data_IF_025376080802
#
_entry.id   IF_025376080802
#
_cell.length_a   1.000
_cell.length_b   1.000
_cell.length_c   1.000
_cell.angle_alpha   90.00
_cell.angle_beta   90.00
_cell.angle_gamma   90.00
#
_symmetry.space_group_name_H-M   'P 1'
#
loop_
_entity.id
_entity.type
_entity.pdbx_description
1 polymer ?
#
# COMPACT_ATOMS: atom_id res chain seq x y z
N UNK A 1 38.42 -51.03 58.32
CA UNK A 1 38.23 -51.37 57.37
C UNK A 1 39.02 -52.86 56.36
N UNK A 2 38.03 -54.12 56.44
CA UNK A 2 38.63 -55.32 55.66
C UNK A 2 39.12 -54.46 54.37
N UNK A 3 40.14 -55.52 53.91
CA UNK A 3 40.46 -55.60 52.18
C UNK A 3 39.39 -55.36 51.37
N UNK A 4 38.46 -56.46 51.90
CA UNK A 4 37.10 -56.35 50.75
C UNK A 4 35.56 -55.48 51.09
N UNK A 5 36.15 -54.66 52.09
CA UNK A 5 35.12 -53.45 51.79
C UNK A 5 35.28 -51.88 51.69
N UNK A 6 37.04 -51.74 51.43
CA UNK A 6 37.61 -51.01 50.42
C UNK A 6 37.41 -51.42 48.99
N UNK A 7 37.70 -52.78 48.82
CA UNK A 7 37.63 -53.01 47.23
C UNK A 7 36.10 -52.72 47.16
N UNK A 8 34.51 -52.94 47.52
CA UNK A 8 33.46 -52.89 47.73
C UNK A 8 33.37 -51.11 47.21
N UNK A 9 33.64 -50.86 47.96
CA UNK A 9 33.77 -49.05 48.14
C UNK A 9 33.99 -48.50 46.70
N UNK A 10 35.29 -48.96 46.29
CA UNK A 10 36.02 -48.43 45.34
C UNK A 10 35.03 -48.88 43.86
N UNK A 11 34.53 -50.45 43.84
CA UNK A 11 33.72 -50.65 42.67
C UNK A 11 32.53 -49.71 42.41
N UNK A 12 31.85 -49.61 43.90
CA UNK A 12 30.85 -48.57 43.45
C UNK A 12 31.00 -47.42 43.48
N UNK A 13 31.87 -46.51 43.58
CA UNK A 13 32.69 -45.33 42.88
C UNK A 13 32.93 -45.76 41.27
N UNK A 14 33.25 -46.08 41.19
CA UNK A 14 34.13 -47.01 39.98
C UNK A 14 32.48 -46.84 38.58
N UNK A 15 31.77 -47.61 39.20
CA UNK A 15 30.06 -47.48 38.86
C UNK A 15 29.44 -46.23 38.97
N UNK A 16 29.44 -45.63 39.71
CA UNK A 16 29.12 -44.20 39.42
C UNK A 16 29.81 -43.32 38.84
N UNK A 17 31.20 -43.33 38.54
CA UNK A 17 32.06 -42.67 37.60
C UNK A 17 31.56 -43.21 36.12
N UNK A 18 31.26 -44.32 35.55
CA UNK A 18 31.27 -44.86 34.68
C UNK A 18 29.81 -44.55 34.30
N UNK A 19 28.53 -44.58 35.25
CA UNK A 19 27.28 -43.71 34.94
C UNK A 19 27.21 -42.06 34.67
N UNK A 20 28.02 -41.24 35.22
CA UNK A 20 28.63 -40.16 34.31
C UNK A 20 28.57 -40.00 33.52
N UNK A 21 30.39 -40.94 33.24
CA UNK A 21 30.33 -40.74 31.93
C UNK A 21 29.48 -41.13 30.77
N UNK A 22 28.53 -42.10 31.30
CA UNK A 22 27.74 -42.60 30.52
C UNK A 22 26.71 -41.31 30.07
N UNK A 23 26.32 -40.80 31.18
CA UNK A 23 25.33 -39.77 30.78
C UNK A 23 25.52 -38.40 30.07
N UNK A 24 27.04 -37.87 30.63
CA UNK A 24 28.20 -37.12 29.91
C UNK A 24 28.28 -37.26 28.08
N UNK A 25 28.02 -38.31 28.17
CA UNK A 25 28.36 -39.11 26.53
C UNK A 25 27.34 -39.07 26.01
N UNK A 26 26.38 -39.15 26.47
CA UNK A 26 24.15 -39.13 25.92
C UNK A 26 24.57 -37.66 25.84
N UNK A 27 24.39 -36.96 26.50
CA UNK A 27 24.20 -35.22 26.47
C UNK A 27 25.44 -35.01 25.52
N UNK A 28 26.21 -35.06 25.17
CA UNK A 28 27.02 -34.73 23.88
C UNK A 28 26.67 -35.38 23.11
N UNK A 29 26.20 -36.79 23.01
CA UNK A 29 25.79 -36.58 21.44
C UNK A 29 24.53 -36.34 20.70
N UNK A 30 23.82 -35.85 22.06
CA UNK A 30 22.49 -35.14 21.82
C UNK A 30 22.71 -33.70 21.27
N UNK A 31 23.94 -32.94 21.92
CA UNK A 31 24.43 -32.24 21.70
C UNK A 31 24.74 -31.84 19.78
N UNK A 32 25.75 -32.82 19.79
CA UNK A 32 26.12 -33.03 18.50
C UNK A 32 24.56 -33.06 17.69
N UNK A 33 23.88 -34.22 17.68
CA UNK A 33 22.79 -34.15 16.76
C UNK A 33 21.73 -32.75 16.55
N UNK A 34 22.03 -32.28 17.37
CA UNK A 34 21.67 -30.98 17.45
C UNK A 34 22.23 -29.54 16.68
N UNK A 35 23.56 -29.52 16.76
CA UNK A 35 24.57 -29.07 15.83
C UNK A 35 24.53 -29.04 14.63
N UNK A 36 24.18 -30.72 14.08
CA UNK A 36 24.70 -31.03 12.76
C UNK A 36 23.01 -30.72 12.44
N UNK A 37 22.13 -30.71 12.95
CA UNK A 37 20.51 -30.51 12.27
C UNK A 37 21.26 -28.71 11.94
N UNK A 38 21.40 -27.83 12.77
CA UNK A 38 21.48 -26.65 12.48
C UNK A 38 22.50 -25.96 11.38
N UNK A 39 23.82 -26.64 11.29
CA UNK A 39 24.57 -26.77 10.33
C UNK A 39 23.98 -27.02 8.89
N UNK A 40 22.97 -27.90 8.88
CA UNK A 40 22.45 -28.06 7.55
C UNK A 40 21.25 -27.28 7.39
N UNK A 41 20.72 -26.60 8.25
CA UNK A 41 20.06 -25.69 7.86
C UNK A 41 20.43 -24.03 7.63
N UNK A 42 21.64 -23.83 8.42
CA UNK A 42 22.18 -23.25 7.74
C UNK A 42 22.53 -22.83 6.45
N UNK A 43 23.07 -24.44 6.08
CA UNK A 43 23.60 -24.37 4.64
C UNK A 43 22.62 -24.94 3.75
N UNK A 44 21.60 -25.02 3.82
CA UNK A 44 20.48 -24.77 3.13
C UNK A 44 19.84 -23.14 2.69
N UNK A 45 20.02 -22.03 4.08
CA UNK A 45 19.82 -21.15 3.78
C UNK A 45 20.74 -20.08 3.16
N UNK A 46 21.97 -20.96 3.32
CA UNK A 46 22.68 -20.08 2.43
C UNK A 46 22.53 -20.33 1.26
N UNK A 47 22.60 -21.59 0.62
CA UNK A 47 22.79 -22.64 -0.97
C UNK A 47 21.48 -21.78 -1.48
N UNK A 48 20.13 -21.22 -0.88
CA UNK A 48 18.89 -20.49 -0.79
C UNK A 48 19.62 -18.88 -1.99
N UNK A 49 20.45 -18.98 -0.33
CA UNK A 49 20.75 -16.88 -0.93
C UNK A 49 21.87 -16.82 -1.97
N UNK A 50 22.47 -18.08 -2.47
CA UNK A 50 23.58 -17.95 -3.11
C UNK A 50 22.64 -18.11 -5.05
N UNK A 51 21.80 -18.99 -4.45
CA UNK A 51 20.79 -18.93 -5.70
C UNK A 51 20.23 -17.80 -6.26
N UNK A 52 19.84 -16.57 -4.99
CA UNK A 52 19.17 -16.03 -5.44
C UNK A 52 19.98 -14.74 -5.64
N UNK A 53 21.09 -14.76 -5.26
CA UNK A 53 22.23 -13.95 -5.89
C UNK A 53 22.37 -13.97 -7.23
N UNK A 54 22.62 -15.38 -7.47
CA UNK A 54 23.07 -15.61 -9.29
C UNK A 54 22.00 -15.13 -10.22
N UNK A 55 20.90 -15.69 -9.40
CA UNK A 55 19.30 -15.19 -10.79
C UNK A 55 19.58 -13.28 -10.61
N UNK A 56 19.65 -12.63 -9.50
CA UNK A 56 19.70 -11.07 -9.46
C UNK A 56 21.06 -11.10 -10.46
N UNK A 57 22.08 -11.47 -10.39
CA UNK A 57 23.20 -11.07 -11.23
C UNK A 57 23.02 -11.38 -12.35
N UNK A 58 22.13 -12.53 -12.86
CA UNK A 58 21.81 -12.77 -14.48
C UNK A 58 21.32 -11.80 -14.95
N UNK A 59 19.71 -11.26 -14.11
CA UNK A 59 19.23 -10.05 -14.23
C UNK A 59 19.75 -9.31 -14.86
N UNK A 60 20.67 -8.14 -13.73
CA UNK A 60 21.64 -7.12 -13.68
C UNK A 60 22.42 -7.16 -14.87
N UNK A 61 23.05 -8.80 -15.55
CA UNK A 61 23.85 -8.37 -16.74
C UNK A 61 22.96 -8.51 -18.05
N UNK A 62 21.61 -9.53 -18.28
CA UNK A 62 20.60 -9.03 -18.95
C UNK A 62 20.14 -7.51 -19.67
N UNK A 63 20.18 -6.93 -18.09
CA UNK A 63 19.49 -5.47 -18.03
C UNK A 63 20.97 -4.76 -19.01
N UNK A 64 22.44 -4.97 -18.33
CA UNK A 64 23.66 -4.13 -19.25
C UNK A 64 23.41 -4.75 -20.36
N UNK A 65 22.76 -6.06 -21.28
CA UNK A 65 23.09 -6.10 -22.25
C UNK A 65 22.19 -5.18 -23.41
N UNK A 66 20.73 -5.13 -22.60
CA UNK A 66 19.70 -4.38 -23.50
C UNK A 66 20.30 -3.02 -23.37
N UNK A 67 20.92 -2.76 -22.51
CA UNK A 67 21.31 -1.19 -22.22
C UNK A 67 22.32 -0.87 -23.09
N UNK A 68 23.47 -1.72 -23.21
CA UNK A 68 24.21 -1.81 -24.56
C UNK A 68 23.78 -1.80 -25.77
N UNK A 69 23.10 -2.28 -26.13
CA UNK A 69 22.11 -2.30 -27.64
C UNK A 69 21.19 -1.19 -27.79
N UNK A 70 20.89 -0.28 -26.05
CA UNK A 70 20.24 1.02 -26.41
C UNK A 70 21.41 2.21 -26.31
N UNK A 71 22.41 2.00 -26.28
CA UNK A 71 23.31 3.29 -26.08
C UNK A 71 23.89 4.31 -26.91
N UNK A 72 22.70 4.01 -28.47
CA UNK A 72 22.41 5.10 -28.85
C UNK A 72 21.37 5.74 -29.04
N UNK A 73 20.66 5.55 -28.05
CA UNK A 73 18.97 6.61 -27.05
C UNK A 73 19.65 6.70 -25.73
N UNK A 74 20.72 7.64 -25.74
CA UNK A 74 21.00 8.18 -24.43
C UNK A 74 19.41 8.81 -23.86
N UNK A 75 19.06 9.69 -24.14
CA UNK A 75 18.01 10.42 -23.29
C UNK A 75 16.77 9.49 -22.92
N UNK A 76 16.21 8.99 -24.49
CA UNK A 76 14.87 7.92 -24.24
C UNK A 76 15.08 6.96 -22.73
N UNK A 77 16.14 7.04 -22.72
CA UNK A 77 16.68 5.69 -21.35
C UNK A 77 16.79 6.60 -20.32
N UNK A 78 16.91 7.60 -20.40
CA UNK A 78 17.07 8.61 -18.96
C UNK A 78 15.67 9.24 -19.08
N UNK A 79 14.95 9.06 -19.35
CA UNK A 79 13.37 9.23 -19.55
C UNK A 79 12.36 7.83 -18.92
N UNK A 80 12.19 6.68 -19.34
CA UNK A 80 12.28 5.36 -19.01
C UNK A 80 12.66 5.37 -17.81
N UNK A 81 14.21 5.66 -17.39
CA UNK A 81 14.27 5.20 -16.13
C UNK A 81 13.29 6.08 -14.30
N UNK A 82 13.36 7.48 -15.27
CA UNK A 82 12.73 8.64 -14.22
C UNK A 82 10.99 7.95 -14.32
N UNK A 83 10.20 7.43 -15.25
CA UNK A 83 9.56 7.20 -15.72
C UNK A 83 9.10 6.09 -14.35
N UNK A 84 9.96 4.93 -14.21
CA UNK A 84 9.71 3.56 -13.62
C UNK A 84 9.75 4.42 -11.84
N UNK A 85 10.95 4.93 -11.70
CA UNK A 85 11.44 5.38 -10.17
C UNK A 85 10.50 6.49 -9.64
N UNK A 86 9.54 7.24 -10.56
CA UNK A 86 8.51 7.91 -10.32
C UNK A 86 7.23 7.19 -10.06
N UNK A 87 6.90 6.02 -11.16
CA UNK A 87 6.08 4.59 -10.79
C UNK A 87 6.09 4.08 -9.48
N UNK A 88 7.19 3.66 -9.27
CA UNK A 88 7.53 2.83 -7.67
C UNK A 88 7.16 3.70 -7.02
N UNK A 89 7.77 5.30 -6.34
CA UNK A 89 7.62 6.13 -5.93
C UNK A 89 6.04 6.26 -5.52
N UNK A 90 5.09 6.60 -6.72
CA UNK A 90 3.89 6.73 -6.26
C UNK A 90 2.82 4.80 -5.40
N UNK A 91 3.47 4.04 -6.59
CA UNK A 91 3.25 3.12 -5.50
C UNK A 91 3.44 2.55 -4.02
N UNK A 92 5.08 3.42 -3.97
CA UNK A 92 5.09 2.81 -2.40
C UNK A 92 4.05 4.23 -1.08
N UNK A 93 3.84 5.27 -2.01
CA UNK A 93 2.85 6.45 -1.46
C UNK A 93 1.59 5.48 -1.05
N UNK A 94 0.77 4.79 -2.10
CA UNK A 94 -0.32 3.98 -1.79
C UNK A 94 -0.13 3.58 -1.05
N UNK A 95 0.81 2.49 -1.14
CA UNK A 95 0.96 1.07 -0.03
C UNK A 95 0.76 1.84 1.28
N UNK A 96 1.47 3.32 2.06
CA UNK A 96 2.02 3.65 2.82
C UNK A 96 0.67 4.66 3.15
N UNK A 97 -0.19 4.89 2.38
CA UNK A 97 -1.34 5.35 2.66
C UNK A 97 -2.21 4.48 2.86
N UNK A 98 -2.62 3.36 2.71
CA UNK A 98 -3.37 2.30 2.73
C UNK A 98 -2.93 2.06 4.13
N UNK A 99 -1.71 1.72 4.46
CA UNK A 99 -1.22 1.17 5.75
C UNK A 99 -1.71 2.18 7.14
N UNK A 100 -1.21 3.42 6.52
CA UNK A 100 -2.10 4.55 7.49
C UNK A 100 -3.35 4.59 7.52
N UNK A 101 -3.91 3.84 6.84
CA UNK A 101 -5.87 4.07 6.58
C UNK A 101 -6.09 3.13 7.72
N UNK A 102 -5.47 1.70 7.60
CA UNK A 102 -5.81 0.30 8.40
C UNK A 102 -5.08 0.40 10.07
N UNK A 103 -4.11 1.33 9.86
CA UNK A 103 -3.88 1.95 11.81
C UNK A 103 -4.80 2.41 12.16
N UNK A 104 -5.27 3.68 11.24
CA UNK A 104 -6.48 4.91 11.51
C UNK A 104 -7.94 3.74 11.83
N UNK A 105 -8.03 3.04 11.57
CA UNK A 105 -9.05 1.80 11.32
C UNK A 105 -9.38 1.10 12.53
N UNK A 106 -8.28 0.36 12.94
CA UNK A 106 -7.64 -0.19 14.11
C UNK A 106 -7.67 0.49 15.36
N UNK A 107 -7.18 2.00 15.59
CA UNK A 107 -7.22 2.61 16.42
C UNK A 107 -8.79 3.50 16.82
N UNK A 108 -9.70 3.39 15.64
CA UNK A 108 -10.83 3.80 15.74
C UNK A 108 -11.73 2.77 16.68
N UNK A 109 -11.02 1.09 16.29
CA UNK A 109 -11.59 0.37 16.64
C UNK A 109 -11.64 0.10 18.17
N UNK A 110 -9.91 0.16 18.73
CA UNK A 110 -9.56 0.43 19.99
C UNK A 110 -10.52 1.78 21.04
N UNK A 111 -10.31 2.45 20.48
CA UNK A 111 -11.06 3.70 20.74
C UNK A 111 -12.60 3.45 21.08
N UNK A 112 -13.52 2.86 20.41
CA UNK A 112 -15.13 2.11 20.22
C UNK A 112 -14.91 1.60 22.04
N UNK A 113 -14.44 0.27 21.62
CA UNK A 113 -13.72 -0.88 22.41
C UNK A 113 -13.66 -0.10 23.97
N UNK A 114 -12.64 0.95 24.11
CA UNK A 114 -12.38 1.28 24.97
C UNK A 114 -13.09 2.47 26.12
N UNK A 115 -14.59 3.13 24.87
CA UNK A 115 -15.58 3.71 25.02
C UNK A 115 -16.80 2.79 25.88
N UNK A 116 -16.62 1.64 25.06
CA UNK A 116 -17.43 0.80 25.82
C UNK A 116 -17.28 0.14 27.01
N UNK A 117 -15.99 -0.65 27.06
CA UNK A 117 -15.51 -0.77 28.50
C UNK A 117 -15.64 0.28 29.55
N UNK A 118 -15.62 1.97 29.33
CA UNK A 118 -15.38 2.52 30.37
C UNK A 118 -17.06 2.93 30.37
N UNK A 119 -18.03 3.23 29.85
CA UNK A 119 -19.32 2.95 29.72
C UNK A 119 -19.90 1.75 30.79
N UNK A 120 -19.80 0.66 30.29
CA UNK A 120 -19.89 -1.11 30.92
C UNK A 120 -19.39 -0.86 32.67
N UNK A 121 -18.16 -0.04 33.14
CA UNK A 121 -18.04 0.31 34.45
C UNK A 121 -18.79 1.05 35.17
N UNK A 122 -19.11 2.04 34.51
CA UNK A 122 -19.96 3.13 35.49
C UNK A 122 -21.27 3.04 35.17
N UNK A 123 -22.11 2.27 34.57
CA UNK A 123 -23.25 1.39 34.13
C UNK A 123 -23.94 0.68 34.37
N UNK A 124 -22.86 -0.50 34.24
CA UNK A 124 -23.10 -2.11 34.31
C UNK A 124 -23.69 -2.32 32.38
N UNK A 125 -24.22 -3.72 33.03
CA UNK A 125 -24.03 -4.48 31.05
C UNK A 125 -25.66 -4.06 30.59
N UNK A 126 -26.54 -3.31 31.14
CA UNK A 126 -28.19 -3.02 31.07
C UNK A 126 -27.63 -2.06 30.30
N UNK A 127 -26.69 -0.75 29.88
CA UNK A 127 -26.26 0.03 29.82
C UNK A 127 -25.41 0.13 28.38
N UNK A 128 -25.17 -0.81 27.15
CA UNK A 128 -24.72 -0.82 26.76
C UNK A 128 -24.79 -0.61 25.05
N UNK A 129 -24.82 0.61 24.64
CA UNK A 129 -25.36 1.14 23.46
C UNK A 129 -26.01 2.80 23.86
N UNK A 130 -26.16 2.87 25.39
CA UNK A 130 -26.72 4.52 25.68
C UNK A 130 -26.08 4.98 26.16
N UNK A 131 -25.29 5.33 24.80
CA UNK A 131 -24.33 6.98 25.14
C UNK A 131 -25.80 8.01 26.21
N UNK A 132 -25.59 8.20 27.43
CA UNK A 132 -26.29 8.93 28.12
C UNK A 132 -25.77 10.61 28.16
N UNK A 133 -25.98 11.18 27.06
CA UNK A 133 -25.62 12.45 26.77
C UNK A 133 -26.91 13.17 27.67
N UNK A 134 -26.67 14.07 28.73
CA UNK A 134 -27.74 15.05 28.97
C UNK A 134 -28.51 15.50 27.70
N UNK A 135 -29.74 15.67 27.92
CA UNK A 135 -30.91 16.06 26.86
C UNK A 135 -30.59 16.85 26.22
N UNK A 136 -30.16 17.76 26.92
CA UNK A 136 -29.26 19.07 26.42
C UNK A 136 -28.28 19.23 25.50
N UNK A 137 -27.35 18.02 25.68
CA UNK A 137 -26.35 17.58 24.53
C UNK A 137 -26.58 16.83 23.48
N UNK A 138 -27.44 16.38 23.62
CA UNK A 138 -28.07 15.39 22.57
C UNK A 138 -28.67 16.04 21.81
N UNK A 139 -29.85 17.57 22.39
CA UNK A 139 -30.18 18.14 21.39
C UNK A 139 -29.67 19.20 20.39
N UNK A 140 -28.45 19.26 21.14
CA UNK A 140 -27.21 20.30 20.34
C UNK A 140 -27.12 19.58 19.34
N UNK A 141 -26.27 18.18 19.61
CA UNK A 141 -25.84 17.64 18.53
C UNK A 141 -26.69 17.41 17.33
N UNK A 142 -27.96 16.81 17.66
CA UNK A 142 -28.88 17.29 16.43
C UNK A 142 -29.09 18.14 15.83
N UNK A 143 -29.24 19.06 16.18
CA UNK A 143 -29.84 20.58 15.70
C UNK A 143 -28.44 20.83 14.53
N UNK A 144 -26.76 20.65 15.11
CA UNK A 144 -25.69 20.36 14.53
C UNK A 144 -25.55 19.38 13.24
N UNK A 145 -25.74 18.24 13.69
CA UNK A 145 -26.24 17.33 12.69
C UNK A 145 -27.04 17.74 11.53
N UNK A 146 -28.07 17.80 11.63
CA UNK A 146 -29.41 18.34 10.80
C UNK A 146 -28.95 19.65 9.91
N UNK A 147 -28.28 20.79 10.83
CA UNK A 147 -27.91 21.86 9.74
C UNK A 147 -26.90 21.46 9.09
N UNK A 148 -25.69 20.46 9.25
CA UNK A 148 -24.36 20.43 8.65
C UNK A 148 -25.11 19.32 7.22
N UNK A 149 -26.48 18.12 7.34
CA UNK A 149 -26.69 17.71 6.36
C UNK A 149 -27.65 18.65 5.62
N UNK A 150 -28.31 19.71 5.78
CA UNK A 150 -29.10 20.97 4.76
C UNK A 150 -28.01 21.34 4.26
N UNK A 151 -26.74 22.10 4.87
CA UNK A 151 -25.75 22.82 4.05
C UNK A 151 -25.36 21.51 2.75
N UNK A 152 -24.48 20.62 3.24
CA UNK A 152 -24.26 19.66 2.08
C UNK A 152 -25.58 19.40 1.14
N UNK A 153 -26.80 19.02 1.50
CA UNK A 153 -27.55 19.54 0.31
C UNK A 153 -27.59 20.66 -0.30
N UNK A 154 -27.70 21.52 -0.23
CA UNK A 154 -27.70 22.47 -0.68
C UNK A 154 -25.99 22.83 -1.35
N UNK A 155 -24.84 22.71 -1.12
CA UNK A 155 -23.81 22.64 -1.67
C UNK A 155 -24.08 21.45 -2.53
N UNK A 156 -24.88 20.63 -2.89
CA UNK A 156 -24.55 19.38 -3.82
C UNK A 156 -25.61 19.40 -5.04
N UNK A 157 -26.83 20.60 -4.53
CA UNK A 157 -27.49 21.57 -5.58
C UNK A 157 -26.98 22.27 -6.24
N UNK A 158 -26.57 23.25 -5.43
CA UNK A 158 -25.37 24.31 -6.26
C UNK A 158 -24.58 23.55 -7.25
N UNK A 159 -23.63 22.66 -6.97
CA UNK A 159 -22.84 21.76 -7.60
C UNK A 159 -23.55 21.56 -8.68
N UNK A 160 -24.69 20.55 -8.59
CA UNK A 160 -24.83 20.57 -10.04
C UNK A 160 -25.77 21.53 -10.76
N UNK A 161 -26.35 23.09 -10.55
CA UNK A 161 -26.81 23.62 -11.38
C UNK A 161 -25.68 24.35 -12.27
N UNK A 162 -24.37 24.14 -11.43
CA UNK A 162 -23.28 25.21 -11.96
C UNK A 162 -22.68 24.13 -12.49
N UNK A 163 -22.46 23.05 -12.64
CA UNK A 163 -22.04 21.88 -13.77
C UNK A 163 -23.14 21.67 -15.00
N UNK A 164 -24.18 22.01 -14.50
CA UNK A 164 -25.25 22.07 -15.63
C UNK A 164 -25.14 23.18 -16.82
N UNK A 165 -25.07 24.81 -15.96
CA UNK A 165 -24.73 26.00 -16.76
C UNK A 165 -23.50 26.11 -17.38
N UNK A 166 -22.33 25.65 -17.08
CA UNK A 166 -21.09 24.86 -17.85
C UNK A 166 -21.22 24.53 -18.78
N UNK A 167 -21.97 23.43 -18.72
CA UNK A 167 -22.26 22.03 -20.26
C UNK A 167 -22.85 22.47 -21.18
N UNK A 168 -23.75 23.54 -20.55
CA UNK A 168 -24.82 24.15 -21.34
C UNK A 168 -23.81 25.63 -22.03
N UNK A 169 -23.20 26.36 -21.45
CA UNK A 169 -22.06 27.05 -22.23
C UNK A 169 -21.14 26.19 -23.42
N UNK A 170 -20.70 25.06 -22.84
CA UNK A 170 -19.99 24.68 -23.62
C UNK A 170 -20.42 24.08 -24.69
N UNK A 171 -21.44 23.87 -25.13
CA UNK A 171 -22.80 23.03 -26.24
C UNK A 171 -22.54 24.57 -26.86
N UNK A 172 -23.08 26.16 -26.30
CA UNK A 172 -22.79 26.87 -27.21
C UNK A 172 -21.41 27.50 -27.85
N UNK A 173 -20.70 27.35 -26.93
CA UNK A 173 -19.16 27.33 -27.77
C UNK A 173 -18.82 27.01 -28.73
N UNK A 174 -19.34 25.23 -28.64
CA UNK A 174 -19.09 24.49 -29.57
C UNK A 174 -20.00 24.57 -30.71
N UNK A 175 -21.12 24.92 -30.83
CA UNK A 175 -21.99 25.47 -32.16
C UNK A 175 -21.97 26.69 -32.76
N UNK A 176 -21.59 28.03 -32.22
CA UNK A 176 -20.59 29.15 -32.52
C UNK A 176 -19.15 28.04 -33.38
N UNK A 177 -18.11 27.38 -32.53
CA UNK A 177 -17.53 27.04 -33.41
C UNK A 177 -17.68 26.10 -34.86
N UNK A 178 -18.39 25.18 -34.71
CA UNK A 178 -18.85 24.69 -35.57
C UNK A 178 -19.74 25.31 -36.80
N UNK A 179 -20.26 26.15 -36.62
CA UNK A 179 -20.40 27.82 -37.06
C UNK A 179 -19.76 28.28 -38.06
N UNK A 180 -18.82 28.78 -37.48
CA UNK A 180 -17.56 29.15 -37.53
C UNK A 180 -16.46 28.68 -39.03
N UNK A 181 -16.78 27.18 -38.50
CA UNK A 181 -15.75 26.67 -39.15
C UNK A 181 -16.52 26.33 -40.94
N UNK A 182 -17.73 25.85 -40.36
CA UNK A 182 -18.73 25.53 -42.07
C UNK A 182 -18.29 27.02 -42.59
N UNK A 183 -18.63 28.56 -42.29
CA UNK A 183 -18.34 29.65 -42.64
C UNK A 183 -16.89 29.60 -43.44
N UNK A 184 -15.90 29.02 -42.90
CA UNK A 184 -14.93 29.52 -43.25
C UNK A 184 -14.24 28.18 -44.40
N UNK A 185 -14.84 27.07 -44.17
CA UNK A 185 -15.16 26.29 -45.59
C UNK A 185 -15.96 26.43 -46.68
N UNK A 186 -16.81 27.70 -46.48
CA UNK A 186 -17.55 28.26 -47.34
C UNK A 186 -16.84 29.28 -48.44
N UNK A 187 -16.31 30.41 -47.03
CA UNK A 187 -15.19 31.06 -47.82
C UNK A 187 -13.74 30.54 -48.39
N UNK A 188 -13.37 29.48 -48.11
CA UNK A 188 -12.15 28.66 -48.94
C UNK A 188 -12.68 27.85 -50.11
N UNK A 189 -13.85 28.00 -50.37
CA UNK A 189 -14.36 27.28 -51.49
C UNK A 189 -14.71 28.53 -52.08
N UNK A 190 -15.45 29.21 -51.86
CA UNK A 190 -15.60 30.96 -53.12
C UNK A 190 -14.46 31.07 -52.92
N UNK A 191 -12.93 31.84 -52.25
CA UNK A 191 -11.83 31.92 -52.69
C UNK A 191 -10.76 31.20 -53.48
N UNK A 192 -11.28 30.01 -53.33
CA UNK A 192 -9.96 29.08 -54.21
C UNK A 192 -10.90 28.27 -55.64
N UNK A 193 -12.62 29.09 -55.55
CA UNK A 193 -12.95 28.80 -56.98
C UNK A 193 -13.32 29.89 -57.45
N UNK A 194 -12.49 29.55 -59.21
CA UNK A 194 -12.63 30.49 -60.46
C UNK A 194 -11.97 32.24 -60.10
N UNK A 195 -10.68 32.42 -60.96
CA UNK A 195 -10.44 33.68 -61.09
C UNK A 195 -11.46 34.65 -61.78
N UNK A 196 -12.23 34.09 -62.08
CA UNK A 196 -13.28 34.87 -63.02
C UNK A 196 -14.02 35.35 -62.72
N UNK A 197 -14.47 35.11 -61.41
CA UNK A 197 -15.88 35.22 -60.65
C UNK A 197 -15.38 36.54 -59.55
N UNK A 198 -15.21 37.44 -59.35
CA UNK A 198 -15.29 38.90 -58.33
C UNK A 198 -16.69 38.39 -57.26
N UNK A 199 -15.82 38.44 -56.34
CA UNK A 199 -17.24 38.01 -54.94
C UNK A 199 -17.35 39.38 -54.27
N UNK A 200 -17.80 40.01 -54.18
CA UNK A 200 -18.01 41.28 -53.16
C UNK A 200 -18.48 40.94 -51.86
N UNK A 201 -17.47 41.05 -50.98
CA UNK A 201 -17.65 40.61 -49.23
C UNK A 201 -18.32 41.61 -48.70
N UNK A 202 -18.79 42.56 -49.51
CA UNK A 202 -19.48 43.54 -48.31
C UNK A 202 -21.44 43.36 -48.21
N UNK A 203 -21.42 42.50 -49.16
CA UNK A 203 -22.86 41.93 -49.73
C UNK A 203 -23.53 40.70 -48.44
N UNK A 204 -22.78 40.13 -47.63
CA UNK A 204 -22.64 39.40 -46.51
C UNK A 204 -22.57 40.03 -45.35
#
# INVERSE_FOLDING_TARGET
>A
MSRRERNNSEWQALIAEHQIFKRKLQSKSEALLIISQDLETAQKERDQFKLMAEKLQERCQALKRQQADFSMLSDKTKLIRILRDTKNQKLGHQRHSEMLQQKLNEALGDMKLLREKFARHRVGDEGIGARHFPVHEREKLVCELEQAQQQSKNWYREYVSQTEATSDAKQDTETYRLKAERLNEELNQILSGDKSRIVDIDAL
#
